data_IF_976924328514
#
_entry.id   IF_976924328514
#
_cell.length_a   1.000
_cell.length_b   1.000
_cell.length_c   1.000
_cell.angle_alpha   90.00
_cell.angle_beta   90.00
_cell.angle_gamma   90.00
#
_symmetry.space_group_name_H-M   'P 1'
#
loop_
_entity.id
_entity.type
_entity.pdbx_description
1 polymer ?
#
# COMPACT_ATOMS: atom_id res chain seq x y z
N UNK A 1 8.82 -4.84 -14.04
CA UNK A 1 7.39 -4.77 -13.16
C UNK A 1 6.98 -3.83 -13.99
N UNK A 2 5.77 -4.20 -14.83
CA UNK A 2 4.61 -3.04 -14.82
C UNK A 2 3.16 -2.77 -13.98
N UNK A 3 3.48 -2.06 -13.89
CA UNK A 3 2.13 -1.11 -12.71
C UNK A 3 0.41 -1.77 -13.49
N UNK A 4 -0.25 -1.78 -12.46
CA UNK A 4 -1.75 -2.30 -13.26
C UNK A 4 -2.44 -1.19 -13.28
N UNK A 5 -3.38 -0.68 -13.80
CA UNK A 5 -4.71 -0.11 -14.00
C UNK A 5 -5.61 -0.65 -12.63
N UNK A 6 -5.75 0.81 -11.84
CA UNK A 6 -6.65 0.11 -10.68
C UNK A 6 -8.13 1.08 -10.75
N UNK A 7 -9.44 0.45 -10.53
CA UNK A 7 -10.51 1.12 -11.19
C UNK A 7 -11.77 0.96 -10.02
N UNK A 8 -12.48 1.94 -9.86
CA UNK A 8 -13.37 1.58 -8.62
C UNK A 8 -14.36 2.19 -9.31
N UNK A 9 -15.69 1.32 -9.83
CA UNK A 9 -16.80 1.57 -10.48
C UNK A 9 -18.08 1.94 -9.55
N UNK A 10 -18.00 3.13 -9.45
CA UNK A 10 -19.52 3.27 -8.97
C UNK A 10 -19.29 2.20 -7.01
N UNK A 11 -18.69 2.51 -7.14
CA UNK A 11 -18.93 1.96 -5.70
C UNK A 11 -19.20 2.39 -4.83
N UNK A 12 -19.84 1.84 -3.59
CA UNK A 12 -20.52 2.13 -1.96
C UNK A 12 -20.32 0.74 -0.90
N UNK A 13 -20.04 1.29 0.16
CA UNK A 13 -20.11 0.61 1.36
C UNK A 13 -20.40 1.20 2.33
N UNK A 14 -21.28 0.28 3.58
CA UNK A 14 -21.27 0.94 4.68
C UNK A 14 -21.13 0.09 5.52
N UNK A 15 -20.74 0.77 6.87
CA UNK A 15 -20.44 -0.43 8.21
C UNK A 15 -21.71 -0.15 9.07
N UNK A 16 -22.18 -1.28 9.15
CA UNK A 16 -23.58 -0.96 9.61
C UNK A 16 -24.75 -0.41 9.08
N UNK A 17 -25.09 0.54 9.22
CA UNK A 17 -26.10 1.51 9.16
C UNK A 17 -25.51 2.83 8.70
N UNK A 18 -23.57 3.09 8.94
CA UNK A 18 -23.15 4.69 8.51
C UNK A 18 -22.57 4.11 7.09
N UNK A 19 -22.91 4.78 6.00
CA UNK A 19 -22.18 4.69 4.56
C UNK A 19 -20.92 5.71 4.65
N UNK A 20 -19.95 5.08 4.54
CA UNK A 20 -18.75 5.31 4.41
C UNK A 20 -18.01 5.94 3.18
N UNK A 21 -18.67 4.94 1.96
CA UNK A 21 -18.22 5.40 0.67
C UNK A 21 -19.52 5.33 -0.41
N UNK A 22 -19.86 6.17 -1.08
CA UNK A 22 -21.11 6.32 -1.92
C UNK A 22 -20.57 7.04 -3.29
N UNK A 23 -20.99 5.79 -3.92
CA UNK A 23 -20.90 5.68 -5.33
C UNK A 23 -19.54 6.56 -6.09
N UNK A 24 -18.53 6.17 -5.56
CA UNK A 24 -17.53 6.69 -6.03
C UNK A 24 -16.78 5.66 -7.52
N UNK A 25 -16.05 7.01 -7.96
CA UNK A 25 -15.88 6.15 -9.67
C UNK A 25 -14.14 6.89 -9.92
N UNK A 26 -13.16 6.13 -9.37
CA UNK A 26 -11.82 6.59 -9.70
C UNK A 26 -11.14 5.49 -10.95
N UNK A 27 -10.29 6.17 -11.41
CA UNK A 27 -9.41 5.05 -12.35
C UNK A 27 -7.74 5.89 -12.21
N UNK A 28 -7.19 5.00 -12.26
CA UNK A 28 -5.79 5.11 -11.97
C UNK A 28 -5.18 4.45 -13.24
N UNK A 29 -4.42 5.30 -13.96
CA UNK A 29 -3.56 4.68 -15.12
C UNK A 29 -2.35 3.51 -14.37
N UNK A 30 -1.89 2.57 -15.30
CA UNK A 30 -0.64 1.66 -14.68
C UNK A 30 0.20 2.65 -14.85
N UNK A 31 1.63 2.63 -13.98
CA UNK A 31 2.35 3.76 -13.16
C UNK A 31 2.23 4.82 -12.66
N UNK A 32 1.07 5.35 -12.62
CA UNK A 32 0.32 5.95 -11.61
C UNK A 32 1.03 6.33 -10.21
N UNK A 33 1.18 7.67 -9.82
CA UNK A 33 1.46 7.79 -8.22
C UNK A 33 0.18 8.72 -7.71
N UNK A 34 -0.51 8.25 -7.11
CA UNK A 34 -1.71 8.94 -6.69
C UNK A 34 -1.56 9.14 -5.23
N UNK A 35 -1.78 10.39 -4.00
CA UNK A 35 -2.45 10.40 -3.11
C UNK A 35 -3.90 10.37 -2.44
N UNK A 36 -4.64 9.81 -1.75
CA UNK A 36 -5.51 9.97 -0.90
C UNK A 36 -5.69 11.06 0.02
N UNK A 37 -6.28 12.07 -0.44
CA UNK A 37 -6.54 12.75 0.10
C UNK A 37 -8.02 13.24 1.34
N UNK A 38 -7.99 13.63 2.53
CA UNK A 38 -9.19 13.76 3.22
C UNK A 38 -9.31 14.02 4.79
N UNK A 39 -10.05 13.88 5.26
CA UNK A 39 -10.48 14.11 6.91
C UNK A 39 -10.52 12.24 7.08
N UNK A 40 -9.82 12.25 8.54
CA UNK A 40 -10.66 11.00 9.32
C UNK A 40 -11.70 10.70 9.36
N UNK A 41 -11.95 9.33 8.91
CA UNK A 41 -13.30 9.05 8.33
C UNK A 41 -13.76 8.69 6.76
N UNK A 42 -13.22 9.86 6.28
CA UNK A 42 -13.36 10.35 5.00
C UNK A 42 -13.99 8.66 3.74
N UNK A 43 -13.15 7.43 3.79
CA UNK A 43 -13.49 6.41 3.36
C UNK A 43 -11.82 6.14 3.28
N UNK A 44 -11.04 6.68 3.36
CA UNK A 44 -9.46 6.34 2.26
C UNK A 44 -9.64 5.05 2.58
N UNK A 45 -9.24 4.53 3.79
CA UNK A 45 -8.76 3.13 4.30
C UNK A 45 -9.50 1.89 3.63
N UNK A 46 -11.60 2.66 3.46
CA UNK A 46 -12.31 2.00 3.16
C UNK A 46 -11.83 1.63 1.80
N UNK A 47 -11.47 2.50 1.03
CA UNK A 47 -11.18 2.45 -0.85
C UNK A 47 -10.21 1.53 -1.00
N UNK A 48 -9.09 1.98 0.17
CA UNK A 48 -7.71 1.13 -0.45
C UNK A 48 -7.86 -0.04 0.12
N UNK A 49 -8.71 -0.73 1.10
CA UNK A 49 -8.75 -2.07 1.70
C UNK A 49 -9.49 -3.05 0.92
N UNK A 50 -10.61 -2.33 -0.58
CA UNK A 50 -11.14 -3.00 -1.37
C UNK A 50 -10.11 -3.73 -2.24
N UNK A 51 -9.13 -2.54 -2.28
CA UNK A 51 -8.39 -3.32 -3.21
C UNK A 51 -7.34 -4.82 -3.03
N UNK A 52 -7.60 -5.19 -2.06
CA UNK A 52 -7.01 -6.49 -1.24
C UNK A 52 -8.30 -7.66 -1.23
N UNK A 53 -9.76 -7.11 -1.41
CA UNK A 53 -10.27 -7.95 -0.83
C UNK A 53 -10.50 -7.92 0.31
N UNK A 54 -9.99 -7.10 1.61
CA UNK A 54 -10.33 -7.06 2.34
C UNK A 54 -11.59 -6.66 3.08
N UNK A 55 -11.95 -5.61 2.06
CA UNK A 55 -13.70 -4.88 2.37
C UNK A 55 -14.41 -4.97 0.97
N UNK A 56 -15.56 -5.96 1.18
CA UNK A 56 -16.36 -5.70 -0.55
C UNK A 56 -17.23 -4.79 -0.49
N UNK A 57 -17.58 -4.12 -1.83
CA UNK A 57 -18.68 -3.13 -1.60
C UNK A 57 -19.69 -3.62 -1.78
N UNK A 58 -20.61 -2.98 -1.42
CA UNK A 58 -22.16 -3.15 -1.41
C UNK A 58 -23.01 -3.30 -2.66
N UNK A 59 -22.24 -2.06 -3.86
CA UNK A 59 -22.78 -1.14 -5.11
C UNK A 59 -21.04 -1.01 -5.82
N UNK A 60 -21.52 -1.47 -7.08
CA UNK A 60 -20.38 -0.98 -8.03
C UNK A 60 -19.16 -1.93 -8.28
N UNK A 61 -17.94 -1.90 -8.66
CA UNK A 61 -17.01 -2.78 -8.12
C UNK A 61 -15.85 -2.66 -8.28
N UNK A 62 -14.74 -3.23 -8.40
CA UNK A 62 -13.32 -2.89 -7.77
C UNK A 62 -12.56 -3.79 -9.00
N UNK A 63 -11.92 -3.24 -9.92
CA UNK A 63 -10.56 -3.96 -10.43
C UNK A 63 -9.14 -3.24 -10.55
N UNK A 64 -8.59 -4.39 -10.72
CA UNK A 64 -6.90 -4.29 -10.46
C UNK A 64 -6.25 -5.28 -11.89
N UNK A 65 -6.05 -3.89 -12.78
CA UNK A 65 -5.77 -4.60 -14.45
C UNK A 65 -6.82 -5.04 -14.65
N UNK A 66 -6.76 -6.66 -15.57
CA UNK A 66 -8.57 -7.59 -15.87
C UNK A 66 -9.32 -8.38 -14.44
N UNK A 67 -8.70 -8.07 -13.38
CA UNK A 67 -9.01 -8.85 -12.05
C UNK A 67 -10.11 -7.88 -11.54
N UNK A 68 -11.57 -8.54 -11.41
CA UNK A 68 -12.16 -8.08 -10.89
C UNK A 68 -12.13 -8.43 -9.29
N UNK A 69 -12.13 -7.64 -8.29
CA UNK A 69 -11.67 -8.17 -6.71
C UNK A 69 -12.69 -8.85 -6.38
N UNK A 70 -14.04 -8.84 -6.73
CA UNK A 70 -14.85 -9.44 -6.17
C UNK A 70 -15.07 -11.04 -6.16
N UNK A 71 -14.16 -11.90 -7.27
CA UNK A 71 -14.13 -13.21 -7.65
C UNK A 71 -12.67 -13.36 -7.15
N UNK A 72 -11.87 -13.18 -6.29
CA UNK A 72 -10.73 -13.02 -5.85
C UNK A 72 -10.12 -13.18 -4.23
N UNK A 73 -9.69 -13.69 -3.97
CA UNK A 73 -9.53 -14.23 -2.65
C UNK A 73 -8.17 -12.94 -1.95
N UNK A 74 -7.89 -12.50 -1.00
CA UNK A 74 -6.81 -11.38 -0.37
C UNK A 74 -5.64 -12.53 -0.76
N UNK A 75 -5.24 -13.56 -0.08
CA UNK A 75 -3.80 -14.01 -0.89
C UNK A 75 -3.54 -14.42 -2.47
N UNK A 76 -4.40 -14.16 -3.39
CA UNK A 76 -4.63 -13.77 -4.77
C UNK A 76 -4.02 -12.92 -4.86
N UNK A 77 -4.84 -11.69 -4.59
CA UNK A 77 -4.91 -10.19 -5.18
C UNK A 77 -3.16 -9.76 -4.41
N UNK A 78 -2.46 -10.34 -3.52
CA UNK A 78 -0.88 -10.15 -3.03
C UNK A 78 -0.55 -10.35 -4.17
N UNK A 79 -0.62 -11.25 -5.32
CA UNK A 79 0.18 -11.20 -6.82
C UNK A 79 0.35 -9.80 -7.39
N UNK A 80 -0.79 -9.19 -6.99
CA UNK A 80 -0.55 -7.88 -8.09
C UNK A 80 -0.45 -6.36 -7.02
N UNK A 81 -0.89 -6.74 -5.68
CA UNK A 81 -1.45 -5.53 -4.47
C UNK A 81 -0.62 -5.92 -3.27
N UNK A 82 0.43 -4.72 -3.26
CA UNK A 82 1.26 -5.23 -1.95
C UNK A 82 0.71 -3.78 -1.20
N UNK A 83 0.34 -4.39 -0.18
CA UNK A 83 -0.35 -3.22 1.21
C UNK A 83 0.55 -3.23 2.35
N UNK A 84 1.16 -1.52 2.34
CA UNK A 84 1.38 -1.64 4.13
C UNK A 84 0.16 -0.87 4.77
N UNK A 85 -0.11 -1.41 5.84
CA UNK A 85 -0.87 -0.99 6.65
C UNK A 85 -0.36 -0.07 7.25
N UNK A 86 -1.07 0.59 8.11
CA UNK A 86 -0.62 1.84 9.44
C UNK A 86 0.25 1.05 10.26
N UNK A 87 -0.65 -0.08 10.98
CA UNK A 87 0.17 -0.57 12.29
C UNK A 87 0.46 -1.45 11.58
N UNK A 88 2.24 -1.26 12.00
CA UNK A 88 3.13 -2.69 11.73
C UNK A 88 3.36 -3.78 12.19
N UNK A 89 2.78 -3.67 13.53
CA UNK A 89 2.27 -5.10 14.42
C UNK A 89 1.35 -5.97 14.18
N UNK A 90 0.29 -5.85 13.11
CA UNK A 90 -0.24 -6.58 12.62
C UNK A 90 0.08 -7.03 11.33
N UNK A 91 1.63 -6.78 11.12
CA UNK A 91 1.98 -7.59 9.53
C UNK A 91 3.10 -9.00 10.48
N UNK A 92 3.47 -8.20 11.24
CA UNK A 92 4.96 -9.32 11.91
C UNK A 92 4.76 -9.89 12.56
N UNK A 93 5.33 -11.48 12.18
CA UNK A 93 5.25 -12.71 13.05
C UNK A 93 6.14 -13.77 13.06
N UNK A 94 6.91 -13.14 12.42
CA UNK A 94 7.96 -14.69 11.89
C UNK A 94 9.55 -13.90 13.04
N UNK A 95 10.10 -15.43 13.45
CA UNK A 95 10.74 -15.17 14.16
C UNK A 95 12.34 -14.29 13.73
N UNK A 96 12.36 -13.80 12.77
CA UNK A 96 13.78 -12.59 12.54
C UNK A 96 13.18 -11.68 11.09
N UNK A 97 13.84 -10.78 11.01
CA UNK A 97 13.16 -9.70 10.33
C UNK A 97 13.32 -10.35 8.76
N UNK A 98 14.68 -10.62 8.50
CA UNK A 98 14.84 -11.99 7.27
C UNK A 98 14.08 -12.84 6.92
N UNK A 99 13.06 -13.66 7.33
CA UNK A 99 12.27 -14.80 7.71
C UNK A 99 10.30 -13.73 7.49
N UNK A 100 10.43 -12.34 8.21
CA UNK A 100 9.34 -11.95 7.65
C UNK A 100 9.54 -11.08 6.54
N UNK A 101 10.53 -10.68 5.81
CA UNK A 101 10.42 -10.30 4.89
C UNK A 101 10.13 -11.48 3.43
N UNK A 102 10.64 -12.38 3.75
CA UNK A 102 10.65 -13.56 3.07
C UNK A 102 9.76 -14.25 2.92
N UNK A 103 8.65 -14.05 3.43
CA UNK A 103 7.62 -14.51 3.64
C UNK A 103 6.74 -14.87 2.57
N UNK A 104 6.60 -13.07 2.31
CA UNK A 104 5.38 -12.70 0.83
C UNK A 104 6.10 -13.38 -0.02
N UNK A 105 7.17 -12.73 -0.43
CA UNK A 105 7.76 -13.31 -1.65
C UNK A 105 7.92 -15.15 -1.62
N UNK A 106 8.47 -15.61 -0.87
CA UNK A 106 8.28 -17.28 -0.79
C UNK A 106 6.68 -18.02 -0.94
N UNK A 107 5.73 -16.91 -0.32
CA UNK A 107 4.44 -17.92 -0.58
C UNK A 107 3.40 -17.46 -1.65
N UNK A 108 4.03 -16.24 -2.94
CA UNK A 108 3.77 -16.54 -4.02
C UNK A 108 4.94 -17.19 -5.06
N UNK A 109 5.70 -18.02 -4.68
CA UNK A 109 6.54 -18.85 -5.36
C UNK A 109 7.65 -17.98 -5.92
N UNK A 110 8.43 -16.65 -5.54
CA UNK A 110 9.57 -16.20 -5.70
C UNK A 110 10.39 -16.52 -4.98
N UNK A 111 10.20 -17.18 -3.96
CA UNK A 111 11.61 -17.54 -2.98
C UNK A 111 12.20 -16.58 -2.33
N UNK A 112 13.14 -16.61 -2.17
CA UNK A 112 14.41 -15.70 -1.42
C UNK A 112 15.04 -14.49 -2.55
N UNK A 113 14.31 -14.57 -3.65
CA UNK A 113 15.29 -13.32 -4.28
C UNK A 113 14.53 -11.88 -4.59
N UNK A 114 15.53 -10.98 -3.79
CA UNK A 114 15.57 -9.87 -3.83
C UNK A 114 15.26 -9.59 -2.31
N UNK A 115 15.48 -10.59 -1.35
CA UNK A 115 15.45 -10.40 0.30
C UNK A 115 16.59 -9.71 0.37
N UNK A 116 17.35 -9.63 0.05
CA UNK A 116 18.55 -9.02 0.36
C UNK A 116 18.79 -7.93 0.25
N UNK A 117 18.76 -7.90 -1.45
CA UNK A 117 18.69 -6.37 -1.99
C UNK A 117 17.88 -5.19 -1.04
N UNK A 118 16.23 -5.77 -0.71
CA UNK A 118 15.69 -4.87 -0.03
C UNK A 118 15.65 -4.52 1.44
N UNK A 119 16.74 -5.78 2.16
CA UNK A 119 17.04 -5.57 3.40
C UNK A 119 18.19 -4.01 3.47
N UNK A 120 18.62 -4.64 2.27
CA UNK A 120 20.08 -3.56 2.67
C UNK A 120 19.94 -1.87 1.83
N UNK A 121 17.97 -2.04 0.54
CA UNK A 121 17.87 -0.90 0.31
C UNK A 121 17.20 -0.06 1.88
N UNK A 122 16.40 -0.70 2.39
CA UNK A 122 16.44 -0.07 3.57
C UNK A 122 16.87 0.13 5.12
N UNK A 123 18.23 -0.35 4.88
CA UNK A 123 19.02 -0.25 5.69
C UNK A 123 19.33 -1.44 7.10
N UNK A 124 18.23 -2.51 6.98
CA UNK A 124 17.78 -3.44 7.40
C UNK A 124 18.96 -4.73 7.80
N UNK A 125 20.21 -4.83 6.84
CA UNK A 125 20.79 -5.99 6.59
C UNK A 125 21.63 -6.26 8.44
N UNK A 126 21.74 -5.34 8.81
CA UNK A 126 22.72 -5.03 10.53
C UNK A 126 21.27 -5.87 11.31
N UNK A 127 20.05 -5.81 11.06
CA UNK A 127 19.26 -6.45 11.69
C UNK A 127 18.54 -7.55 11.63
N UNK A 128 19.17 -7.81 10.35
CA UNK A 128 17.77 -9.23 9.56
C UNK A 128 17.88 -10.30 10.25
N UNK A 129 18.94 -10.93 11.51
CA UNK A 129 18.69 -12.12 12.18
C UNK A 129 17.97 -11.72 13.53
N UNK A 130 17.60 -10.54 14.18
CA UNK A 130 16.97 -10.14 15.11
C UNK A 130 14.93 -10.31 15.28
N UNK A 131 14.86 -10.48 16.44
CA UNK A 131 13.51 -10.39 16.13
C UNK A 131 13.22 -8.98 16.10
N UNK A 132 11.67 -9.35 15.19
CA UNK A 132 11.21 -7.77 14.69
C UNK A 132 10.93 -7.34 16.21
N UNK A 133 10.57 -7.83 16.90
CA UNK A 133 9.94 -7.33 18.19
C UNK A 133 10.89 -6.65 19.37
N UNK A 134 12.04 -7.14 18.80
CA UNK A 134 13.33 -6.34 19.63
C UNK A 134 13.66 -5.26 18.99
N UNK A 135 12.87 -4.66 17.66
CA UNK A 135 13.36 -3.28 16.72
C UNK A 135 12.51 -2.31 17.44
N UNK A 136 12.90 -0.89 17.48
CA UNK A 136 11.85 0.15 17.48
C UNK A 136 10.77 0.58 16.78
N UNK A 137 9.80 0.88 17.20
CA UNK A 137 8.43 0.71 16.24
C UNK A 137 8.48 1.25 14.94
N UNK A 138 9.73 2.30 14.79
CA UNK A 138 9.93 2.74 13.41
C UNK A 138 10.88 1.99 12.17
N UNK A 139 11.91 1.06 13.56
CA UNK A 139 12.42 0.27 12.15
C UNK A 139 11.45 -0.92 11.81
N UNK A 140 10.47 -1.42 12.85
CA UNK A 140 9.59 -2.20 12.74
C UNK A 140 8.39 -2.01 11.44
N UNK A 141 7.80 -1.09 11.40
CA UNK A 141 7.43 -0.29 10.17
C UNK A 141 8.33 -0.15 8.53
N UNK A 142 9.87 -0.25 8.97
CA UNK A 142 10.27 -0.59 7.84
C UNK A 142 10.52 -1.93 7.55
N UNK A 143 10.72 -3.25 8.16
CA UNK A 143 10.11 -4.26 8.34
C UNK A 143 9.25 -4.46 7.17
N UNK A 144 7.93 -4.01 7.84
CA UNK A 144 6.69 -4.50 6.61
C UNK A 144 6.89 -4.19 5.79
N UNK A 145 7.53 -2.58 5.42
CA UNK A 145 7.56 -2.31 3.74
C UNK A 145 8.56 -2.86 3.14
N UNK A 146 9.28 -3.72 3.85
CA UNK A 146 10.62 -4.34 3.35
C UNK A 146 9.92 -5.55 2.94
N UNK A 147 8.90 -5.90 3.50
CA UNK A 147 8.36 -7.35 2.79
C UNK A 147 7.40 -7.05 2.01
N UNK A 148 6.83 -5.84 2.15
CA UNK A 148 5.80 -5.67 0.70
C UNK A 148 6.92 -5.46 -0.86
N UNK A 149 7.58 -4.60 -0.33
CA UNK A 149 8.46 -4.57 -1.53
C UNK A 149 9.17 -5.86 -1.93
N UNK A 150 9.88 -6.53 -1.20
CA UNK A 150 9.93 -8.20 -1.29
C UNK A 150 9.41 -9.04 -2.21
N UNK A 151 7.67 -8.80 -2.25
CA UNK A 151 6.85 -9.13 -2.89
C UNK A 151 6.78 -8.72 -4.16
N UNK A 152 7.41 -7.75 -4.55
CA UNK A 152 7.30 -7.07 -6.15
C UNK A 152 6.08 -6.94 -6.56
N UNK A 153 5.27 -6.96 -5.93
CA UNK A 153 4.07 -6.41 -6.59
C UNK A 153 3.84 -4.82 -7.71
N UNK A 154 2.67 -5.25 -8.63
CA UNK A 154 2.59 -4.06 -9.32
C UNK A 154 1.63 -2.80 -9.09
N UNK A 155 1.32 -2.81 -7.83
CA UNK A 155 0.56 -1.64 -7.44
C UNK A 155 0.93 -1.72 -5.65
N UNK A 156 1.17 -0.93 -5.62
CA UNK A 156 1.21 -0.68 -4.06
C UNK A 156 0.45 0.70 -3.23
N UNK A 157 0.15 -0.07 -2.04
CA UNK A 157 -0.89 0.75 -1.43
C UNK A 157 0.14 1.00 0.12
N UNK A 158 -0.19 1.94 0.39
CA UNK A 158 0.38 2.81 1.46
C UNK A 158 -0.49 2.99 2.40
N UNK A 159 -0.86 3.03 3.52
CA UNK A 159 -2.04 3.47 4.10
C UNK A 159 -1.08 4.39 5.73
N UNK A 160 -0.37 5.19 5.90
CA UNK A 160 0.27 6.27 6.39
C UNK A 160 1.65 5.36 6.87
N UNK A 161 2.36 5.50 5.82
CA UNK A 161 3.80 4.79 6.06
C UNK A 161 4.96 5.43 6.78
N UNK A 162 4.67 6.62 6.79
CA UNK A 162 5.97 6.95 7.44
C UNK A 162 5.52 8.00 9.10
N UNK A 163 4.62 7.74 9.37
CA UNK A 163 3.89 7.99 10.93
C UNK A 163 5.30 7.24 11.42
N UNK A 164 5.29 8.46 12.40
CA UNK A 164 6.53 8.19 13.78
C UNK A 164 8.08 7.95 12.82
N UNK A 165 8.48 8.09 12.05
CA UNK A 165 9.40 8.54 11.19
C UNK A 165 10.07 9.72 11.37
N UNK A 166 11.65 9.50 11.67
CA UNK A 166 12.28 10.69 11.57
C UNK A 166 12.42 11.27 9.96
N UNK A 167 13.53 12.61 9.90
CA UNK A 167 13.38 13.07 8.24
C UNK A 167 14.74 11.80 7.87
N UNK A 168 15.50 10.92 8.43
CA UNK A 168 16.75 10.02 7.92
C UNK A 168 15.40 9.18 7.20
N UNK A 169 14.55 7.91 8.38
CA UNK A 169 14.12 7.32 8.17
C UNK A 169 12.92 7.50 6.68
N UNK A 170 12.01 8.65 6.76
CA UNK A 170 11.41 9.43 5.80
C UNK A 170 12.23 9.36 4.59
N UNK A 171 13.36 9.95 4.40
CA UNK A 171 13.84 10.18 3.27
C UNK A 171 14.40 8.89 3.04
N UNK A 172 14.56 7.58 3.50
CA UNK A 172 15.13 6.24 3.32
C UNK A 172 13.83 5.66 2.25
N UNK A 173 12.65 5.85 2.91
CA UNK A 173 11.21 5.13 2.21
C UNK A 173 10.88 6.02 0.83
N UNK A 174 10.81 7.47 1.21
CA UNK A 174 10.37 8.34 -0.20
C UNK A 174 11.27 7.67 -1.09
N UNK A 175 12.61 7.28 -1.09
CA UNK A 175 13.67 7.18 -2.18
C UNK A 175 13.32 5.16 -2.80
N UNK A 176 13.26 4.54 -1.72
CA UNK A 176 12.43 3.09 -2.13
C UNK A 176 10.95 3.36 -2.59
N UNK A 177 10.32 4.41 -2.20
CA UNK A 177 8.93 4.32 -3.42
C UNK A 177 9.44 4.65 -4.32
N UNK A 178 9.96 6.03 -4.63
CA UNK A 178 10.47 7.16 -6.07
C UNK A 178 10.81 5.56 -7.08
N UNK A 179 12.32 4.93 -6.65
CA UNK A 179 12.35 3.54 -7.32
C UNK A 179 11.15 2.98 -8.04
N UNK A 180 10.49 2.26 -7.12
CA UNK A 180 9.27 1.74 -7.66
C UNK A 180 8.31 2.46 -8.50
N UNK A 181 8.11 3.50 -8.46
CA UNK A 181 7.48 4.25 -9.59
C UNK A 181 7.73 4.73 -10.27
N UNK A 182 9.78 5.17 -10.69
CA UNK A 182 10.53 5.16 -12.02
C UNK A 182 10.35 3.59 -12.66
N UNK A 183 10.56 2.27 -11.92
CA UNK A 183 9.89 0.75 -12.28
C UNK A 183 8.65 0.60 -12.62
N UNK A 184 7.72 1.41 -12.91
CA UNK A 184 6.28 1.54 -13.18
C UNK A 184 5.20 1.02 -12.70
N UNK A 185 5.30 1.20 -11.49
CA UNK A 185 4.99 0.47 -10.59
C UNK A 185 3.89 1.76 -10.38
N UNK A 186 2.22 1.43 -9.90
CA UNK A 186 1.19 2.01 -9.77
C UNK A 186 1.15 2.31 -7.92
N UNK A 187 1.13 3.30 -7.70
CA UNK A 187 1.41 3.99 -6.13
C UNK A 187 0.12 4.16 -5.89
N UNK A 188 -0.54 3.89 -4.95
CA UNK A 188 -1.75 4.68 -4.14
C UNK A 188 -0.85 4.97 -2.81
N UNK A 189 -1.15 6.51 -1.85
CA UNK A 189 -0.29 6.52 -0.61
C UNK A 189 -1.50 7.36 -0.45
N UNK A 190 -2.39 6.88 1.92
CA UNK A 190 -3.24 8.08 2.42
C UNK A 190 -1.79 8.19 3.28
N UNK A 191 -1.99 9.23 3.28
CA UNK A 191 -1.15 10.08 4.46
C UNK A 191 -1.32 11.50 4.81
N UNK A 192 -1.23 11.87 6.17
CA UNK A 192 -0.85 13.32 6.75
C UNK A 192 0.31 13.73 6.78
N UNK A 193 1.67 12.97 6.04
CA UNK A 193 3.02 13.81 5.79
C UNK A 193 2.97 14.28 4.66
N UNK A 194 2.80 15.45 4.35
CA UNK A 194 2.75 16.54 3.28
C UNK A 194 4.15 16.45 2.34
N UNK A 195 5.09 16.11 3.58
CA UNK A 195 6.39 16.45 2.78
C UNK A 195 6.73 14.56 2.00
N UNK A 196 5.92 13.36 2.85
CA UNK A 196 6.18 12.44 1.74
C UNK A 196 5.37 12.41 0.86
N UNK A 197 4.09 12.74 1.01
CA UNK A 197 3.00 13.28 -0.33
C UNK A 197 3.66 13.99 -1.33
N UNK A 198 4.25 15.11 -1.25
CA UNK A 198 4.88 15.51 -2.22
C UNK A 198 6.12 14.81 -2.84
N UNK A 199 6.71 14.59 -2.67
CA UNK A 199 7.48 13.88 -2.88
C UNK A 199 7.31 12.56 -3.80
N UNK A 200 6.27 11.82 -3.74
CA UNK A 200 5.94 10.30 -3.84
C UNK A 200 4.77 10.43 -4.89
N UNK A 201 3.84 11.61 -4.80
CA UNK A 201 2.49 11.41 -5.68
C UNK A 201 2.43 12.33 -6.71
N UNK A 202 2.12 12.21 -7.81
CA UNK A 202 2.43 13.12 -9.01
C UNK A 202 1.23 13.75 -9.23
N UNK A 203 0.03 13.45 -8.57
CA UNK A 203 -1.35 14.27 -8.26
C UNK A 203 -1.94 13.95 -6.89
N UNK A 204 -3.65 14.17 -6.55
CA UNK A 204 -4.33 13.81 -5.68
C UNK A 204 -5.36 13.66 -6.20
N UNK A 205 -6.24 13.04 -4.99
CA UNK A 205 -7.67 12.88 -5.10
C UNK A 205 -8.30 12.94 -3.88
N UNK A 206 -8.89 13.76 -3.32
CA UNK A 206 -9.94 14.54 -2.30
C UNK A 206 -10.83 13.41 -2.15
N UNK A 207 -11.23 13.07 -0.53
CA UNK A 207 -12.29 12.39 -0.20
C UNK A 207 -12.84 12.87 0.71
N UNK A 208 -14.89 13.72 0.51
CA UNK A 208 -15.16 13.91 1.72
C UNK A 208 -16.15 13.24 1.91
N UNK A 209 -16.75 12.92 3.32
CA UNK A 209 -18.01 11.71 3.41
C UNK A 209 -18.35 10.80 2.89
N UNK A 210 -17.26 10.08 2.18
CA UNK A 210 -17.36 8.90 1.32
C UNK A 210 -17.38 9.31 -0.31
N UNK A 211 -17.09 10.25 -0.81
CA UNK A 211 -17.00 11.19 -1.95
C UNK A 211 -16.05 11.60 -2.60
N UNK A 212 -15.97 11.44 -3.86
CA UNK A 212 -14.85 12.29 -4.30
C UNK A 212 -15.24 13.60 -4.84
N UNK A 213 -14.35 14.66 -4.52
CA UNK A 213 -14.92 16.02 -4.61
C UNK A 213 -14.32 16.34 -5.37
N UNK A 214 -12.69 16.05 -5.20
CA UNK A 214 -11.63 17.22 -6.16
C UNK A 214 -10.83 15.83 -6.65
N UNK A 215 -10.46 15.93 -7.69
CA UNK A 215 -9.93 14.89 -8.60
C UNK A 215 -9.12 16.07 -9.72
N UNK A 216 -7.88 16.45 -9.82
CA UNK A 216 -7.69 17.01 -10.69
C UNK A 216 -7.31 16.31 -12.17
N UNK A 217 -7.52 16.57 -13.24
CA UNK A 217 -7.56 16.56 -14.68
C UNK A 217 -5.70 15.86 -14.62
N UNK A 218 -6.03 14.53 -15.55
CA UNK A 218 -4.90 13.48 -15.42
C UNK A 218 -3.81 14.34 -16.57
#
# INVERSE_FOLDING_TARGET
MSGFVVRWDGVSHAYAAENVVSGVSLTFAAGDSVALLGHNGAGKTTLTRMLMGLVRPRAGRVMVGDWDVAGKRPDEMARRVGYAFQHADQQLFARSVREDVAFGPRSLGHGDGGVDDVLAELELAGVAQRHPYDLPAPVRKLVTLAGVFAMRPGVLVFDEPTAGFDAGLRGLVVAAVQRRIAAGVTVLCVSHDLAFVAAVARRSVTLERGRVVDQPAA
#
